data_IF_751492808429
#
_entry.id   IF_751492808429
#
_cell.length_a   1.000
_cell.length_b   1.000
_cell.length_c   1.000
_cell.angle_alpha   90.00
_cell.angle_beta   90.00
_cell.angle_gamma   90.00
#
_symmetry.space_group_name_H-M   'P 1'
#
loop_
_entity.id
_entity.type
_entity.pdbx_description
1 polymer ?
#
# COMPACT_ATOMS: atom_id res chain seq x y z
N UNK A 1 15.22 8.28 -3.02
CA UNK A 1 14.86 6.57 -2.46
C UNK A 1 12.98 6.49 -3.01
N UNK A 2 12.48 7.92 -1.70
CA UNK A 2 11.26 7.25 -1.97
C UNK A 2 10.53 7.79 -3.66
N UNK A 3 11.16 8.87 -4.42
CA UNK A 3 10.92 9.07 -5.55
C UNK A 3 11.03 8.09 -6.51
N UNK A 4 11.99 7.57 -6.46
CA UNK A 4 12.72 6.48 -7.22
C UNK A 4 12.08 5.11 -6.79
N UNK A 5 11.25 4.72 -5.77
CA UNK A 5 10.46 3.54 -5.48
C UNK A 5 9.02 3.90 -6.06
N UNK A 6 8.85 5.11 -5.97
CA UNK A 6 7.12 5.33 -6.81
C UNK A 6 7.86 5.66 -7.92
N UNK A 7 8.55 5.80 -9.04
CA UNK A 7 8.85 6.24 -10.13
C UNK A 7 8.81 4.55 -10.41
N UNK A 8 9.36 3.46 -10.20
CA UNK A 8 9.46 2.21 -10.43
C UNK A 8 8.43 1.49 -10.02
N UNK A 9 7.16 2.10 -9.50
CA UNK A 9 5.74 1.26 -9.08
C UNK A 9 4.71 1.73 -10.44
N UNK A 10 5.49 3.25 -10.84
CA UNK A 10 4.45 3.69 -12.02
C UNK A 10 4.93 2.89 -13.12
N UNK A 11 5.67 2.67 -13.39
CA UNK A 11 6.17 1.12 -14.42
C UNK A 11 5.80 0.21 -14.02
N UNK A 12 5.45 -0.23 -12.79
CA UNK A 12 4.98 -1.85 -12.77
C UNK A 12 3.43 -1.54 -13.12
N UNK A 13 2.34 -0.69 -12.71
CA UNK A 13 0.88 0.17 -13.19
C UNK A 13 0.92 -0.11 -14.90
N UNK A 14 2.19 0.82 -15.56
CA UNK A 14 1.93 0.65 -17.15
C UNK A 14 2.22 -0.86 -17.78
N UNK A 15 3.07 -1.42 -17.08
CA UNK A 15 3.44 -2.94 -17.69
C UNK A 15 1.85 -3.84 -17.68
N UNK A 16 2.09 -4.88 -18.29
CA UNK A 16 1.07 -6.16 -18.50
C UNK A 16 1.46 -6.87 -17.59
N UNK A 17 1.83 -7.11 -16.43
CA UNK A 17 1.55 -7.94 -15.50
C UNK A 17 0.14 -7.64 -14.52
N UNK A 18 -0.46 -8.91 -14.18
CA UNK A 18 -2.09 -8.76 -14.23
C UNK A 18 -1.84 -8.21 -12.61
N UNK A 19 -3.25 -7.52 -12.11
CA UNK A 19 -3.76 -6.84 -11.11
C UNK A 19 -3.05 -7.47 -9.95
N UNK A 20 -3.41 -8.81 -9.76
CA UNK A 20 -3.23 -9.86 -8.87
C UNK A 20 -1.38 -9.84 -7.96
N UNK A 21 -0.50 -10.04 -9.34
CA UNK A 21 0.73 -9.73 -9.44
C UNK A 21 1.48 -8.56 -9.16
N UNK A 22 0.93 -7.48 -9.81
CA UNK A 22 0.97 -6.00 -9.41
C UNK A 22 0.84 -5.91 -8.04
N UNK A 23 -0.20 -5.94 -7.38
CA UNK A 23 -0.35 -5.29 -6.02
C UNK A 23 0.72 -6.45 -5.25
N UNK A 24 0.79 -7.26 -5.13
CA UNK A 24 1.79 -8.70 -4.29
C UNK A 24 2.92 -7.80 -4.37
N UNK A 25 3.47 -7.39 -5.68
CA UNK A 25 5.15 -6.77 -6.10
C UNK A 25 5.01 -6.02 -4.99
N UNK A 26 4.29 -4.71 -5.42
CA UNK A 26 3.95 -3.39 -4.80
C UNK A 26 3.69 -3.43 -3.36
N UNK A 27 3.25 -4.24 -2.61
CA UNK A 27 3.20 -4.37 -1.03
C UNK A 27 3.72 -4.88 -0.50
N UNK A 28 4.59 -6.21 -0.85
CA UNK A 28 5.87 -6.83 -0.60
C UNK A 28 6.96 -5.74 -0.58
N UNK A 29 6.78 -4.86 -1.23
CA UNK A 29 8.15 -3.81 -1.40
C UNK A 29 7.82 -2.70 -0.64
N UNK A 30 6.81 -2.25 -0.63
CA UNK A 30 6.14 -1.36 0.50
C UNK A 30 6.46 -1.49 2.20
N UNK A 31 6.21 -2.71 2.08
CA UNK A 31 6.56 -3.31 3.88
C UNK A 31 7.79 -2.96 4.41
N UNK A 32 8.95 -3.46 2.80
CA UNK A 32 10.56 -3.24 3.00
C UNK A 32 10.62 -1.85 3.56
N UNK A 33 10.12 -0.57 3.41
CA UNK A 33 10.14 0.70 3.09
C UNK A 33 9.95 1.22 4.39
N UNK A 34 8.43 1.06 4.55
CA UNK A 34 7.59 1.63 6.03
C UNK A 34 9.01 1.52 6.66
N UNK A 35 9.41 0.88 7.80
CA UNK A 35 9.74 0.62 8.63
C UNK A 35 10.94 1.54 8.51
N UNK A 36 11.76 1.71 7.51
CA UNK A 36 12.72 2.53 7.39
C UNK A 36 12.18 3.92 7.09
N UNK A 37 10.98 4.53 6.40
CA UNK A 37 10.57 5.66 6.33
C UNK A 37 10.21 5.99 8.09
N UNK A 38 9.39 5.21 8.64
CA UNK A 38 9.18 5.67 9.63
C UNK A 38 10.55 5.78 10.81
N UNK A 39 11.59 5.14 10.85
CA UNK A 39 12.69 5.20 11.81
C UNK A 39 13.52 6.68 10.92
N UNK A 40 13.60 6.80 9.90
CA UNK A 40 14.25 8.21 9.47
C UNK A 40 13.38 9.70 9.61
N UNK A 41 12.05 9.27 10.19
CA UNK A 41 11.12 9.91 10.45
C UNK A 41 11.43 10.31 11.93
N UNK A 42 11.23 9.55 12.63
CA UNK A 42 11.44 9.38 14.47
C UNK A 42 13.28 10.02 14.66
N UNK A 43 13.87 9.52 13.71
CA UNK A 43 15.27 10.05 14.04
C UNK A 43 15.60 11.24 13.77
N UNK A 44 14.55 12.02 12.87
CA UNK A 44 14.87 14.06 12.42
C UNK A 44 14.75 14.73 13.38
N UNK A 45 16.05 15.62 13.45
CA UNK A 45 16.07 16.81 14.21
C UNK A 45 15.30 17.71 14.23
N UNK A 46 14.03 18.05 12.81
CA UNK A 46 13.24 18.66 12.70
C UNK A 46 12.26 17.65 12.06
N UNK A 47 11.62 17.23 12.87
CA UNK A 47 10.25 16.38 12.32
C UNK A 47 8.82 17.13 12.30
N UNK A 48 8.74 18.18 12.64
CA UNK A 48 7.47 18.93 11.90
C UNK A 48 7.52 19.55 10.48
N UNK A 49 9.54 19.84 9.93
CA UNK A 49 9.22 20.05 8.73
C UNK A 49 9.61 19.01 7.63
N UNK A 50 10.22 17.60 8.41
CA UNK A 50 9.94 16.45 7.65
C UNK A 50 8.73 15.75 7.54
N UNK A 51 7.57 15.49 8.26
CA UNK A 51 6.47 15.58 8.30
C UNK A 51 5.92 15.98 7.27
N UNK A 52 5.73 17.57 7.30
CA UNK A 52 5.22 18.54 5.92
C UNK A 52 5.88 18.07 4.77
N UNK A 53 6.97 17.25 4.36
CA UNK A 53 7.91 17.24 3.73
C UNK A 53 7.33 15.68 2.70
N UNK A 54 6.73 14.73 3.71
CA UNK A 54 6.30 13.48 3.70
C UNK A 54 4.27 13.94 3.44
N UNK A 55 3.90 14.62 3.87
CA UNK A 55 2.72 15.03 3.82
C UNK A 55 2.28 15.60 2.38
N UNK A 56 3.05 16.22 1.69
CA UNK A 56 3.08 16.71 0.59
C UNK A 56 3.77 15.72 -0.56
N UNK A 57 4.48 14.83 -0.43
CA UNK A 57 5.10 13.82 -0.88
C UNK A 57 3.79 12.73 -1.26
N UNK A 58 3.22 12.44 0.10
CA UNK A 58 1.92 11.70 0.06
C UNK A 58 0.84 12.31 -0.97
N UNK A 59 0.40 13.58 -0.71
CA UNK A 59 -0.38 14.14 -1.55
C UNK A 59 -0.14 13.93 -3.08
N UNK A 60 1.04 14.94 -3.31
CA UNK A 60 1.26 14.88 -4.56
C UNK A 60 1.83 13.93 -5.47
N UNK A 61 2.05 12.76 -5.01
CA UNK A 61 2.66 11.78 -5.77
C UNK A 61 1.81 10.36 -5.37
N UNK A 62 1.99 10.20 -4.29
CA UNK A 62 1.20 8.53 -3.75
C UNK A 62 -0.30 8.50 -3.98
N UNK A 63 -0.93 9.34 -3.58
CA UNK A 63 -2.20 9.35 -3.76
C UNK A 63 -2.88 9.22 -5.35
N UNK A 64 -1.78 9.87 -5.97
CA UNK A 64 -2.10 9.47 -7.88
C UNK A 64 -1.86 8.49 -8.15
N UNK A 65 -0.90 8.00 -8.12
CA UNK A 65 -0.58 6.36 -7.71
C UNK A 65 -1.39 5.63 -7.34
N UNK A 66 -1.88 5.63 -6.00
CA UNK A 66 -2.94 4.37 -5.91
C UNK A 66 -3.87 4.66 -5.71
N UNK A 67 -4.60 5.72 -6.81
CA UNK A 67 -6.30 5.65 -7.74
C UNK A 67 -5.73 5.33 -8.65
N UNK A 68 -4.77 5.54 -9.74
CA UNK A 68 -4.27 4.53 -10.52
C UNK A 68 -4.30 3.21 -10.33
N UNK A 69 -3.94 2.51 -9.35
CA UNK A 69 -3.78 1.28 -9.30
C UNK A 69 -5.53 0.70 -8.59
N UNK A 70 -6.37 1.51 -8.14
CA UNK A 70 -7.50 1.42 -8.03
C UNK A 70 -8.06 0.82 -8.86
N UNK A 71 -8.23 2.14 -9.84
CA UNK A 71 -8.89 2.53 -11.61
C UNK A 71 -8.49 1.01 -12.10
N UNK A 72 -6.79 0.34 -12.33
CA UNK A 72 -6.53 -0.34 -12.98
C UNK A 72 -7.47 -2.30 -12.35
N UNK A 73 -7.83 -2.36 -11.21
CA UNK A 73 -8.16 -2.88 -10.30
C UNK A 73 -9.35 -3.08 -10.28
N UNK A 74 -10.63 -1.99 -10.88
CA UNK A 74 -11.63 -1.78 -11.42
C UNK A 74 -11.71 -2.54 -12.75
N UNK A 75 -11.18 -2.06 -13.95
CA UNK A 75 -11.06 -2.56 -14.97
C UNK A 75 -10.74 -3.76 -15.08
N UNK A 76 -9.96 -4.85 -14.57
CA UNK A 76 -9.61 -6.11 -13.98
C UNK A 76 -10.27 -7.07 -13.13
N UNK A 77 -11.62 -5.98 -12.80
CA UNK A 77 -12.62 -6.51 -12.07
C UNK A 77 -12.38 -7.24 -10.69
N UNK A 78 -11.10 -6.73 -10.34
CA UNK A 78 -10.93 -7.03 -9.19
C UNK A 78 -11.13 -6.39 -7.66
N UNK A 79 -11.55 -5.16 -8.24
CA UNK A 79 -11.71 -4.50 -7.08
C UNK A 79 -13.28 -3.66 -7.60
N UNK A 80 -13.88 -3.51 -6.52
CA UNK A 80 -15.75 -3.43 -6.59
C UNK A 80 -15.75 -1.77 -7.23
N UNK A 81 -16.41 -1.21 -8.40
CA UNK A 81 -16.93 -0.61 -8.78
C UNK A 81 -17.30 0.51 -8.08
N UNK A 82 -18.09 0.39 -7.37
CA UNK A 82 -18.86 1.15 -6.46
C UNK A 82 -18.11 1.94 -4.74
N UNK A 83 -16.56 1.29 -5.23
CA UNK A 83 -15.96 1.81 -3.90
C UNK A 83 -15.58 3.45 -4.29
N UNK A 84 -16.11 4.88 -2.83
CA UNK A 84 -15.59 5.87 -3.77
C UNK A 84 -14.23 5.91 -3.14
N UNK A 85 -13.56 7.25 -3.43
CA UNK A 85 -12.24 7.81 -3.11
C UNK A 85 -12.22 7.86 -1.48
N UNK A 86 -13.11 8.33 -1.02
CA UNK A 86 -12.95 8.38 0.74
C UNK A 86 -13.08 6.90 1.49
N UNK A 87 -14.12 6.15 0.94
CA UNK A 87 -13.73 4.77 1.30
C UNK A 87 -12.17 4.12 1.12
N UNK A 88 -11.65 4.34 0.17
CA UNK A 88 -10.45 4.25 -0.29
C UNK A 88 -9.42 4.60 0.26
N UNK A 89 -9.87 5.56 0.59
CA UNK A 89 -8.23 6.85 1.48
C UNK A 89 -8.57 5.71 2.96
N UNK A 90 -10.04 6.00 3.65
CA UNK A 90 -10.03 5.48 4.91
C UNK A 90 -9.30 4.09 5.16
N UNK A 91 -9.52 2.97 3.69
CA UNK A 91 -8.71 1.91 3.85
C UNK A 91 -7.44 2.08 4.16
N UNK A 92 -6.94 2.82 3.22
CA UNK A 92 -5.55 2.66 2.99
C UNK A 92 -4.73 3.13 4.32
N UNK A 93 -4.89 4.09 4.58
CA UNK A 93 -5.12 4.73 6.23
C UNK A 93 -5.01 3.68 7.38
N UNK A 94 -6.27 3.31 7.55
CA UNK A 94 -6.04 1.86 8.13
C UNK A 94 -4.96 0.63 7.70
N UNK A 95 -4.58 0.34 6.94
CA UNK A 95 -3.62 -0.56 6.76
C UNK A 95 -2.32 -0.23 6.81
N UNK A 96 -2.51 1.26 6.70
CA UNK A 96 -0.43 1.95 7.02
C UNK A 96 -0.40 2.17 8.21
N UNK A 97 -1.93 1.92 9.00
CA UNK A 97 -1.39 1.95 10.37
C UNK A 97 -1.41 0.39 11.13
N UNK A 98 -1.52 -0.31 10.45
CA UNK A 98 -1.35 -1.98 10.69
C UNK A 98 -0.58 -2.68 10.74
N UNK A 99 0.71 -1.91 9.08
CA UNK A 99 1.39 -2.03 8.94
C UNK A 99 2.93 -1.34 9.86
N UNK A 100 2.68 -0.42 10.44
CA UNK A 100 3.87 0.25 11.35
C UNK A 100 3.92 -0.60 12.56
N UNK A 101 2.45 -0.81 12.85
CA UNK A 101 1.98 -1.30 14.11
C UNK A 101 2.99 -2.97 14.03
N UNK A 102 2.78 -3.58 12.94
CA UNK A 102 3.76 -4.96 13.05
C UNK A 102 4.99 -5.08 12.88
N UNK A 103 5.73 -3.50 12.48
CA UNK A 103 7.18 -3.48 12.25
C UNK A 103 7.62 -3.08 13.85
N UNK A 104 6.85 -2.32 14.30
CA UNK A 104 7.07 -1.97 15.99
C UNK A 104 7.50 -3.39 16.80
N UNK A 105 6.20 -4.15 16.77
CA UNK A 105 6.21 -5.12 17.65
C UNK A 105 7.21 -6.14 16.54
N UNK A 106 8.96 -6.41 17.41
CA UNK A 106 9.76 -6.78 16.91
C UNK A 106 9.77 -8.41 17.30
N UNK A 107 10.65 -9.06 15.98
CA UNK A 107 10.56 -10.54 15.58
C UNK A 107 10.81 -11.59 17.29
N UNK A 108 10.72 -10.76 18.59
CA UNK A 108 10.87 -11.57 19.86
C UNK A 108 9.40 -11.82 20.17
N UNK A 109 8.25 -10.88 19.57
CA UNK A 109 6.60 -10.30 19.85
C UNK A 109 6.34 -11.56 18.53
N UNK A 110 6.16 -13.02 18.58
CA UNK A 110 5.28 -13.72 17.63
C UNK A 110 3.97 -12.95 17.09
N UNK A 111 4.27 -12.68 15.82
CA UNK A 111 3.55 -11.19 15.32
C UNK A 111 2.35 -12.50 14.88
N UNK A 112 1.28 -11.95 15.34
CA UNK A 112 -0.42 -12.40 15.40
C UNK A 112 -1.10 -13.10 14.08
N UNK A 113 -0.30 -12.62 13.04
CA UNK A 113 -0.36 -12.69 11.35
C UNK A 113 0.99 -12.91 11.18
N UNK A 114 1.07 -13.36 9.77
CA UNK A 114 2.20 -13.37 8.92
C UNK A 114 2.34 -12.34 8.06
N UNK A 115 3.36 -12.20 7.46
CA UNK A 115 3.16 -10.85 6.63
C UNK A 115 2.93 -11.14 5.44
N UNK A 116 2.95 -12.62 4.69
CA UNK A 116 2.21 -13.18 3.82
C UNK A 116 0.60 -13.03 4.13
N UNK A 117 0.35 -13.28 5.47
CA UNK A 117 -1.37 -12.86 5.83
C UNK A 117 -1.78 -11.91 5.79
N UNK A 118 -0.98 -10.81 6.35
CA UNK A 118 -0.99 -9.51 6.41
C UNK A 118 -1.64 -8.56 4.91
N UNK A 119 -0.58 -8.98 4.01
CA UNK A 119 -1.29 -8.58 2.09
C UNK A 119 -2.02 -9.60 2.04
N UNK A 120 -2.15 -11.08 2.33
CA UNK A 120 -3.46 -11.33 1.67
C UNK A 120 -5.00 -10.91 2.24
N UNK A 121 -4.87 -10.65 3.65
CA UNK A 121 -5.76 -9.37 4.46
C UNK A 121 -6.40 -8.13 3.76
N UNK A 122 -4.90 -7.40 3.08
CA UNK A 122 -5.39 -6.22 2.33
C UNK A 122 -5.92 -6.59 1.19
N UNK A 123 -5.47 -7.66 0.72
CA UNK A 123 -6.00 -7.89 -0.82
C UNK A 123 -7.26 -8.45 -1.18
N UNK A 124 -7.70 -9.44 0.20
CA UNK A 124 -9.04 -10.10 0.04
C UNK A 124 -10.16 -8.70 0.20
N UNK A 125 -9.47 -8.01 1.77
CA UNK A 125 -10.45 -6.69 1.86
C UNK A 125 -10.67 -5.72 0.99
N UNK A 126 -9.73 -5.33 0.00
CA UNK A 126 -9.56 -4.23 -1.38
C UNK A 126 -10.75 -5.19 -2.21
N UNK A 127 -10.16 -6.44 -2.45
CA UNK A 127 -10.82 -6.89 -3.61
C UNK A 127 -12.52 -7.54 -3.53
N UNK A 128 -12.85 -7.58 -2.01
CA UNK A 128 -14.33 -7.74 -1.76
C UNK A 128 -14.32 -9.48 -1.98
N UNK A 129 -15.82 -9.79 -2.77
CA UNK A 129 -16.19 -10.78 -2.13
C UNK A 129 -15.95 -11.70 -3.49
N UNK A 130 -14.90 -12.38 -3.82
CA UNK A 130 -14.32 -12.72 -4.98
C UNK A 130 -15.17 -14.16 -6.17
N UNK A 131 -16.58 -14.10 -5.83
CA UNK A 131 -17.42 -15.11 -6.31
C UNK A 131 -17.96 -14.68 -7.52
N UNK A 132 -17.76 -13.46 -7.74
CA UNK A 132 -17.60 -13.29 -9.40
C UNK A 132 -16.04 -13.05 -10.09
N UNK A 133 -14.78 -12.75 -9.70
CA UNK A 133 -13.63 -12.74 -10.41
C UNK A 133 -13.11 -14.51 -11.06
N UNK A 134 -13.40 -14.04 -12.41
CA UNK A 134 -13.40 -15.29 -13.28
C UNK A 134 -11.73 -16.12 -12.99
N UNK A 135 -12.19 -17.19 -12.50
CA UNK A 135 -10.90 -18.43 -12.13
C UNK A 135 -10.08 -18.26 -13.82
N UNK A 136 -9.18 -17.96 -13.89
CA UNK A 136 -8.66 -18.63 -15.06
C UNK A 136 -7.99 -19.73 -14.56
#
# INVERSE_FOLDING_TARGET
MMEEQLKRYEQLIEGHMSYPKLMYTVMTEEMKYVKVIHDCMNQSADSLAMQGRVDRFLAMRFVPFLLKLVQRGKEEQYVAEDLKEDELFFYFNMYQKAMIQFQETGPSDHPVISEERFIQFFFKGLMGDMRHAKSE
#
